data_IF_708386467879
#
_entry.id   IF_708386467879
#
_cell.length_a   1.000
_cell.length_b   1.000
_cell.length_c   1.000
_cell.angle_alpha   90.00
_cell.angle_beta   90.00
_cell.angle_gamma   90.00
#
_symmetry.space_group_name_H-M   'P 1'
#
loop_
_entity.id
_entity.type
_entity.pdbx_description
1 polymer ?
#
# COMPACT_ATOMS: atom_id res chain seq x y z
N UNK A 1 14.73 -9.95 10.60
CA UNK A 1 14.25 -10.66 9.44
C UNK A 1 15.23 -9.82 8.40
N UNK A 2 15.67 -10.76 7.49
CA UNK A 2 16.75 -10.64 6.64
C UNK A 2 16.11 -9.45 5.34
N UNK A 3 15.14 -9.57 5.09
CA UNK A 3 14.26 -8.89 3.57
C UNK A 3 14.55 -7.50 3.89
N UNK A 4 14.02 -6.67 2.86
CA UNK A 4 14.76 -4.99 2.77
C UNK A 4 13.07 -4.54 2.45
N UNK A 5 11.91 -5.38 3.39
CA UNK A 5 10.63 -4.31 2.80
C UNK A 5 10.36 -3.49 3.95
N UNK A 6 9.81 -2.27 3.75
CA UNK A 6 9.86 -1.08 4.70
C UNK A 6 8.60 -1.36 5.69
N UNK A 7 9.53 -1.72 7.31
CA UNK A 7 8.99 -2.08 7.98
C UNK A 7 7.67 -1.16 9.18
N UNK A 8 7.83 0.46 8.36
CA UNK A 8 6.88 1.02 8.63
C UNK A 8 5.25 1.17 7.54
N UNK A 9 5.57 0.79 6.83
CA UNK A 9 3.91 0.44 5.88
C UNK A 9 3.93 -0.94 5.19
N UNK A 10 4.86 -2.05 5.35
CA UNK A 10 4.45 -3.16 4.71
C UNK A 10 5.19 -4.38 5.74
N UNK A 11 4.81 -5.50 5.59
CA UNK A 11 5.43 -7.08 5.63
C UNK A 11 6.37 -7.75 4.81
N UNK A 12 7.21 -8.46 5.27
CA UNK A 12 7.55 -9.57 4.10
C UNK A 12 6.76 -11.10 4.23
N UNK A 13 6.24 -11.74 2.98
CA UNK A 13 5.54 -12.73 2.58
C UNK A 13 5.94 -13.66 1.79
N UNK A 14 6.14 -15.20 2.16
CA UNK A 14 7.24 -15.96 0.97
C UNK A 14 6.30 -15.72 0.18
N UNK A 15 6.74 -15.99 -1.32
CA UNK A 15 6.11 -16.46 -2.75
C UNK A 15 6.21 -17.86 -2.86
N UNK A 16 5.49 -18.25 -2.88
CA UNK A 16 5.30 -19.89 -3.33
C UNK A 16 5.58 -19.86 -4.40
N UNK A 17 6.67 -21.10 -4.54
CA UNK A 17 7.14 -21.67 -5.93
C UNK A 17 8.18 -20.93 -6.33
N UNK A 18 8.94 -19.97 -5.41
CA UNK A 18 10.56 -19.63 -5.69
C UNK A 18 10.95 -19.69 -4.92
N UNK A 19 11.33 -20.53 -3.80
CA UNK A 19 12.24 -21.24 -2.77
C UNK A 19 12.86 -20.37 -2.09
N UNK A 20 13.93 -20.31 -1.28
CA UNK A 20 14.56 -19.58 -0.41
C UNK A 20 15.79 -18.59 -1.09
N UNK A 21 15.41 -18.28 -2.04
CA UNK A 21 16.48 -17.42 -2.98
C UNK A 21 16.24 -15.65 -2.62
N UNK A 22 17.45 -15.07 -2.35
CA UNK A 22 17.21 -13.57 -2.13
C UNK A 22 16.23 -12.71 -3.20
N UNK A 23 14.99 -12.33 -2.19
CA UNK A 23 13.81 -11.45 -3.22
C UNK A 23 12.71 -12.75 -3.57
N UNK A 24 12.80 -14.39 -2.81
CA UNK A 24 11.61 -15.34 -3.03
C UNK A 24 9.96 -14.75 -1.90
N UNK A 25 10.05 -13.17 -1.89
CA UNK A 25 9.48 -12.98 -0.95
C UNK A 25 8.68 -11.83 -2.03
N UNK A 26 7.05 -11.19 -1.47
CA UNK A 26 6.86 -9.53 -1.48
C UNK A 26 6.84 -8.91 -0.43
N UNK A 27 6.54 -7.57 -0.52
CA UNK A 27 6.48 -6.99 0.30
C UNK A 27 5.16 -6.34 0.23
N UNK A 28 4.28 -7.22 1.31
CA UNK A 28 2.68 -6.77 1.35
C UNK A 28 2.50 -5.45 2.22
N UNK A 29 1.52 -4.66 2.09
CA UNK A 29 1.08 -3.48 2.52
C UNK A 29 0.50 -3.68 3.57
N UNK A 30 0.88 -3.34 5.05
CA UNK A 30 0.03 -3.05 6.19
C UNK A 30 -1.69 -3.10 5.95
N UNK A 31 -2.47 -3.64 7.10
CA UNK A 31 -3.47 -2.83 7.35
C UNK A 31 -3.94 -1.36 7.57
N UNK A 32 -4.52 -0.91 6.77
CA UNK A 32 -4.27 0.63 6.48
C UNK A 32 -3.39 1.50 5.56
N UNK A 33 -2.76 0.58 5.12
CA UNK A 33 -1.64 1.01 4.00
C UNK A 33 -2.39 0.51 2.67
N UNK A 34 -1.56 0.61 1.76
CA UNK A 34 -2.18 0.41 0.11
C UNK A 34 -1.09 0.88 -0.60
N UNK A 35 -0.85 -0.28 -1.84
CA UNK A 35 0.20 -0.22 -3.37
C UNK A 35 -0.19 0.97 -3.56
N UNK A 36 0.56 2.38 -4.11
CA UNK A 36 0.35 3.38 -4.78
C UNK A 36 -0.28 3.87 -5.49
N UNK A 37 0.13 2.71 -6.85
CA UNK A 37 0.00 2.52 -8.41
C UNK A 37 -1.19 1.55 -8.74
N UNK A 38 -1.86 2.15 -9.42
CA UNK A 38 -2.44 1.33 -10.24
C UNK A 38 -2.42 0.31 -11.24
N UNK A 39 -1.77 -0.86 -10.38
CA UNK A 39 -1.23 -1.78 -11.47
C UNK A 39 -2.19 -2.92 -11.14
N UNK A 40 -1.63 -4.41 -11.89
CA UNK A 40 -2.54 -5.62 -11.35
C UNK A 40 -2.02 -6.33 -10.24
N UNK A 41 -0.90 -5.47 -9.68
CA UNK A 41 -0.35 -5.95 -7.99
C UNK A 41 -1.03 -5.32 -7.11
N UNK A 42 -0.32 -5.89 -6.14
CA UNK A 42 -1.08 -4.95 -4.52
C UNK A 42 0.23 -4.78 -3.60
N UNK A 43 1.54 -5.15 -3.98
CA UNK A 43 2.90 -5.47 -3.19
C UNK A 43 4.38 -5.21 -4.19
N UNK A 44 4.99 -5.15 -3.01
CA UNK A 44 6.38 -4.84 -4.05
C UNK A 44 6.82 -6.25 -3.85
N UNK A 45 7.26 -6.57 -5.25
CA UNK A 45 8.19 -7.52 -5.96
C UNK A 45 9.59 -7.86 -5.22
N UNK A 46 9.84 -8.63 -3.65
CA UNK A 46 11.48 -8.43 -3.50
C UNK A 46 12.69 -8.93 -4.42
N UNK A 47 12.25 -9.44 -5.56
CA UNK A 47 13.38 -9.44 -6.40
C UNK A 47 13.68 -8.12 -6.62
N UNK A 48 13.10 -7.26 -6.98
CA UNK A 48 13.36 -5.68 -7.61
C UNK A 48 13.70 -4.95 -6.37
N UNK A 49 13.60 -5.33 -4.81
CA UNK A 49 13.56 -4.47 -3.75
C UNK A 49 14.89 -4.84 -3.17
N UNK A 50 15.66 -5.97 -3.45
CA UNK A 50 16.68 -7.11 -3.28
C UNK A 50 17.70 -6.17 -4.54
N UNK A 51 17.57 -5.80 -5.28
CA UNK A 51 18.05 -5.64 -6.56
C UNK A 51 18.47 -4.07 -6.43
N UNK A 52 17.66 -3.48 -5.85
CA UNK A 52 17.76 -1.75 -5.46
C UNK A 52 18.43 -1.65 -4.08
N UNK A 53 18.00 -2.88 -3.57
CA UNK A 53 19.40 -2.83 -2.61
C UNK A 53 20.69 -2.60 -2.51
N UNK A 54 20.92 -3.65 -3.34
CA UNK A 54 22.55 -4.04 -4.25
C UNK A 54 22.91 -2.53 -4.47
N UNK A 55 22.14 -1.52 -5.17
CA UNK A 55 22.48 -0.41 -5.63
C UNK A 55 22.85 0.30 -4.47
N UNK A 56 22.40 0.27 -3.11
CA UNK A 56 23.03 0.85 -2.08
C UNK A 56 23.98 0.82 -1.52
N UNK A 57 24.62 -0.82 -1.42
CA UNK A 57 25.70 -1.46 -1.63
C UNK A 57 26.70 -1.00 -2.21
N UNK A 58 26.61 -0.70 -3.52
CA UNK A 58 27.54 -0.56 -4.83
C UNK A 58 27.71 0.86 -4.61
N UNK A 59 26.91 2.14 -3.63
CA UNK A 59 26.69 4.22 -3.86
C UNK A 59 26.78 3.98 -5.41
N UNK A 60 25.47 3.67 -5.58
CA UNK A 60 25.11 3.67 -6.78
C UNK A 60 23.77 4.16 -6.58
N UNK A 61 22.92 5.04 -7.81
CA UNK A 61 21.92 5.58 -7.87
C UNK A 61 20.63 4.21 -7.62
N UNK A 62 19.35 4.97 -6.37
CA UNK A 62 18.68 3.72 -6.44
C UNK A 62 17.24 4.43 -6.24
N UNK A 63 16.27 4.32 -6.09
CA UNK A 63 14.65 4.10 -5.88
C UNK A 63 14.35 3.36 -4.81
N UNK A 64 15.31 3.04 -3.95
CA UNK A 64 14.49 1.96 -2.94
C UNK A 64 13.67 2.25 -1.82
N UNK A 65 13.77 3.81 -1.69
CA UNK A 65 12.52 4.90 -0.84
C UNK A 65 11.69 5.04 -1.22
N UNK A 66 11.22 4.63 -2.48
CA UNK A 66 10.03 4.31 -3.12
C UNK A 66 8.73 3.00 -3.10
N UNK A 67 9.68 2.30 -2.30
CA UNK A 67 8.73 0.84 -1.81
C UNK A 67 8.29 1.31 -0.38
N UNK A 68 7.49 1.68 -0.75
CA UNK A 68 6.82 2.27 1.17
C UNK A 68 5.30 2.23 0.39
N UNK A 69 4.78 1.45 1.12
CA UNK A 69 2.85 1.87 0.94
C UNK A 69 2.35 3.28 1.41
N UNK A 70 1.49 3.93 0.59
CA UNK A 70 0.94 4.68 1.32
C UNK A 70 -0.22 4.72 2.03
N UNK A 71 -0.12 5.82 2.86
CA UNK A 71 -1.55 5.40 3.89
C UNK A 71 -3.23 5.32 3.24
N UNK A 72 -3.94 4.22 2.69
CA UNK A 72 -4.97 4.04 2.01
C UNK A 72 -6.04 5.03 2.53
N UNK A 73 -6.22 5.33 1.84
CA UNK A 73 -8.29 6.51 1.08
C UNK A 73 -8.38 6.10 2.02
N UNK A 74 -9.03 6.62 2.93
CA UNK A 74 -10.27 6.87 3.59
C UNK A 74 -11.79 6.60 2.36
N UNK A 75 -12.30 6.04 2.65
CA UNK A 75 -13.68 6.15 1.53
C UNK A 75 -14.38 7.74 2.15
N UNK A 76 -13.76 8.83 1.63
CA UNK A 76 -14.90 9.90 1.74
C UNK A 76 -16.34 9.67 1.64
N UNK A 77 -16.84 9.68 3.30
CA UNK A 77 -18.02 9.83 3.22
C UNK A 77 -18.68 10.67 2.35
N UNK A 78 -18.83 10.83 1.29
CA UNK A 78 -19.59 11.90 0.21
C UNK A 78 -21.29 11.94 0.65
N UNK A 79 -21.42 13.57 1.77
CA UNK A 79 -22.80 13.52 1.81
C UNK A 79 -22.86 14.29 1.28
N UNK A 80 -24.20 14.01 0.87
CA UNK A 80 -25.14 14.95 -0.40
C UNK A 80 -26.17 15.69 0.50
N UNK A 81 -25.35 17.25 0.26
CA UNK A 81 -26.07 17.85 0.76
C UNK A 81 -27.70 17.92 0.42
N UNK A 82 -28.09 17.60 -1.05
CA UNK A 82 -29.77 17.34 -1.24
C UNK A 82 -30.42 16.53 -0.61
N UNK A 83 -29.69 15.11 -0.03
CA UNK A 83 -30.30 14.33 0.81
C UNK A 83 -30.56 14.75 1.79
N UNK A 84 -29.60 15.62 2.75
CA UNK A 84 -29.82 16.01 4.16
C UNK A 84 -30.83 17.40 4.20
N UNK A 85 -30.55 17.92 2.95
CA UNK A 85 -31.91 19.15 3.14
C UNK A 85 -33.56 18.62 3.03
N UNK A 86 -33.11 17.44 1.86
CA UNK A 86 -34.50 16.84 1.90
C UNK A 86 -35.09 16.17 2.87
N UNK A 87 -34.43 15.47 3.73
CA UNK A 87 -34.58 15.01 5.07
C UNK A 87 -34.96 15.81 6.01
N UNK A 88 -34.39 16.88 5.94
CA UNK A 88 -34.81 18.12 7.06
C UNK A 88 -36.22 18.59 6.99
N UNK A 89 -36.10 18.57 5.83
CA UNK A 89 -38.04 19.41 5.11
C UNK A 89 -39.10 18.04 5.16
N UNK A 90 -38.56 17.11 4.80
CA UNK A 90 -39.43 16.01 5.28
C UNK A 90 -39.73 15.69 6.64
N UNK A 91 -38.68 15.79 7.61
CA UNK A 91 -39.01 15.83 8.96
C UNK A 91 -39.54 17.05 9.85
N UNK A 92 -39.28 18.03 9.19
CA UNK A 92 -39.73 19.47 9.64
C UNK A 92 -41.86 19.41 9.19
N UNK A 93 -42.10 18.38 8.20
CA UNK A 93 -43.32 18.50 7.63
C UNK A 93 -44.11 17.66 8.92
N UNK A 94 -43.68 16.34 9.27
CA UNK A 94 -43.90 15.74 10.30
C UNK A 94 -44.09 16.20 11.54
N UNK A 95 -43.47 17.24 12.53
CA UNK A 95 -43.42 18.32 13.62
C UNK A 95 -44.11 18.99 13.44
#
# INVERSE_FOLDING_TARGET
>A
STDKCDRSSSYCVPIQGRGFDSGGYKCECLQGYEYPFEDLITYYDGQIVEAEFQNIIEDKQTRIDMFKCRLAGASSIQCSVVVLLALMMFLWKFT
#
